data_IF_583832020558
#
_entry.id   IF_583832020558
#
_cell.length_a   1.000
_cell.length_b   1.000
_cell.length_c   1.000
_cell.angle_alpha   90.00
_cell.angle_beta   90.00
_cell.angle_gamma   90.00
#
_symmetry.space_group_name_H-M   'P 1'
#
loop_
_entity.id
_entity.type
_entity.pdbx_description
1 polymer ?
#
# COMPACT_ATOMS: atom_id res chain seq x y z
N UNK A 1 -70.88 61.59 -47.16
CA UNK A 1 -71.33 61.93 -46.39
C UNK A 1 -70.83 61.49 -44.66
N UNK A 2 -70.27 61.96 -44.04
CA UNK A 2 -70.06 62.08 -42.62
C UNK A 2 -69.91 60.41 -41.71
N UNK A 3 -68.55 59.85 -41.38
CA UNK A 3 -67.76 60.27 -39.82
C UNK A 3 -68.63 58.98 -39.21
N UNK A 4 -67.81 57.91 -38.38
CA UNK A 4 -67.52 58.45 -37.15
C UNK A 4 -66.71 57.30 -36.84
N UNK A 5 -65.30 57.42 -36.39
CA UNK A 5 -65.08 56.75 -34.95
C UNK A 5 -64.42 55.15 -34.93
N UNK A 6 -63.53 55.32 -34.59
CA UNK A 6 -62.18 54.25 -33.94
C UNK A 6 -62.81 53.87 -32.59
N UNK A 7 -62.20 52.83 -31.53
CA UNK A 7 -60.42 52.18 -31.77
C UNK A 7 -60.87 50.92 -31.44
N UNK A 8 -59.55 50.20 -31.32
CA UNK A 8 -58.76 48.69 -31.10
C UNK A 8 -59.43 47.94 -29.51
N UNK A 9 -59.95 47.31 -29.91
CA UNK A 9 -58.74 45.91 -28.42
C UNK A 9 -58.55 44.63 -28.96
N UNK A 10 -57.88 43.88 -29.10
CA UNK A 10 -57.65 42.05 -29.24
C UNK A 10 -57.51 41.84 -28.02
N UNK A 11 -58.22 41.13 -27.45
CA UNK A 11 -58.59 40.06 -25.95
C UNK A 11 -57.59 38.77 -26.49
N UNK A 12 -56.05 39.06 -26.27
CA UNK A 12 -55.02 37.66 -26.15
C UNK A 12 -55.95 37.14 -24.48
N UNK A 13 -56.19 35.91 -24.44
CA UNK A 13 -56.73 35.18 -23.16
C UNK A 13 -55.11 34.42 -22.91
N UNK A 14 -54.39 34.75 -21.93
CA UNK A 14 -53.04 34.11 -21.43
C UNK A 14 -53.01 33.05 -21.03
N UNK A 15 -52.99 31.95 -21.17
CA UNK A 15 -53.46 30.59 -20.46
C UNK A 15 -51.82 30.61 -19.57
N UNK A 16 -52.08 31.38 -18.15
CA UNK A 16 -50.56 31.39 -17.19
C UNK A 16 -49.79 29.66 -16.98
N UNK A 17 -49.31 29.00 -17.28
CA UNK A 17 -48.94 28.06 -16.92
C UNK A 17 -47.45 28.42 -15.97
N UNK A 18 -47.91 28.35 -14.75
CA UNK A 18 -47.10 28.07 -13.76
C UNK A 18 -46.28 26.84 -14.00
N UNK A 19 -45.27 26.93 -14.72
CA UNK A 19 -44.11 26.10 -14.20
C UNK A 19 -43.44 26.05 -12.78
N UNK A 20 -43.64 25.72 -11.71
CA UNK A 20 -43.10 25.00 -10.69
C UNK A 20 -41.83 24.38 -10.93
N UNK A 21 -40.90 25.36 -11.18
CA UNK A 21 -39.42 24.86 -11.30
C UNK A 21 -38.88 24.86 -9.69
N UNK A 22 -39.40 23.07 -9.57
CA UNK A 22 -38.92 22.76 -8.14
C UNK A 22 -37.19 22.72 -8.05
N UNK A 23 -36.69 24.02 -7.97
CA UNK A 23 -35.51 23.38 -7.48
C UNK A 23 -34.84 23.08 -6.73
N UNK A 24 -34.66 21.60 -6.25
CA UNK A 24 -34.25 20.58 -5.60
C UNK A 24 -32.79 20.91 -5.49
N UNK A 25 -32.36 22.01 -4.62
CA UNK A 25 -30.96 22.53 -4.31
C UNK A 25 -30.74 21.10 -3.22
N UNK A 26 -29.92 19.96 -4.15
CA UNK A 26 -28.73 19.63 -3.25
C UNK A 26 -27.98 20.50 -1.82
N UNK A 27 -28.98 20.12 -1.03
CA UNK A 27 -28.60 20.85 0.36
C UNK A 27 -27.21 20.41 0.67
N UNK A 28 -25.63 21.25 0.36
CA UNK A 28 -24.50 20.70 0.19
C UNK A 28 -24.23 20.23 1.76
N UNK A 29 -24.52 18.74 2.09
CA UNK A 29 -24.09 18.21 3.41
C UNK A 29 -22.77 19.18 3.93
N UNK A 30 -22.85 19.95 5.10
CA UNK A 30 -21.72 20.35 5.49
C UNK A 30 -20.61 19.00 5.63
N UNK A 31 -19.92 19.25 5.54
CA UNK A 31 -18.03 18.31 5.77
C UNK A 31 -18.34 17.70 7.23
N UNK A 32 -17.96 16.48 7.30
CA UNK A 32 -17.49 15.86 8.11
C UNK A 32 -16.28 16.39 8.54
N UNK A 33 -15.75 16.83 7.77
CA UNK A 33 -14.25 17.26 8.33
C UNK A 33 -13.90 18.94 8.55
N UNK A 34 -14.07 18.94 9.42
CA UNK A 34 -13.41 20.66 10.06
C UNK A 34 -12.59 21.52 8.90
N UNK A 35 -13.07 23.09 8.43
CA UNK A 35 -12.69 23.57 7.68
C UNK A 35 -11.94 24.61 8.23
N UNK A 36 -11.41 24.77 9.47
CA UNK A 36 -10.18 25.49 10.41
C UNK A 36 -10.01 24.55 10.97
N UNK A 37 -8.98 23.28 11.19
CA UNK A 37 -8.95 22.28 12.16
C UNK A 37 -7.89 23.01 13.09
N UNK A 38 -7.76 22.62 14.43
CA UNK A 38 -6.71 22.85 15.56
C UNK A 38 -5.58 21.96 15.01
N UNK A 39 -4.04 22.08 15.17
CA UNK A 39 -3.11 21.28 15.04
C UNK A 39 -3.14 20.12 15.76
N UNK A 40 -3.82 20.02 17.22
CA UNK A 40 -4.30 18.91 17.67
C UNK A 40 -5.00 17.80 17.13
N UNK A 41 -6.22 18.21 16.17
CA UNK A 41 -6.84 17.60 15.05
C UNK A 41 -6.13 17.07 13.92
N UNK A 42 -5.19 17.84 13.55
CA UNK A 42 -4.48 17.44 11.79
C UNK A 42 -3.45 16.96 12.64
N UNK A 43 -2.79 16.51 14.09
CA UNK A 43 -1.70 15.14 14.56
C UNK A 43 -2.64 14.09 14.84
N UNK A 44 -4.08 14.65 15.12
CA UNK A 44 -4.55 13.20 16.25
C UNK A 44 -4.95 12.46 14.23
N UNK A 45 -5.38 13.25 13.08
CA UNK A 45 -5.38 12.83 11.75
C UNK A 45 -4.50 11.76 10.91
N UNK A 46 -3.09 12.74 11.78
CA UNK A 46 -2.04 11.87 10.71
C UNK A 46 -1.63 10.32 11.23
N UNK A 47 -1.82 10.64 12.71
CA UNK A 47 -1.33 9.45 13.47
C UNK A 47 -2.86 8.26 13.42
N UNK A 48 -3.80 8.57 12.62
CA UNK A 48 -5.02 7.66 12.38
C UNK A 48 -4.96 6.92 11.09
N UNK A 49 -4.15 7.62 10.20
CA UNK A 49 -4.20 7.51 8.53
C UNK A 49 -3.04 7.22 7.99
N UNK A 50 -1.61 7.06 9.08
CA UNK A 50 -0.27 6.69 8.97
C UNK A 50 0.31 6.69 9.88
N UNK A 51 1.69 6.66 9.71
CA UNK A 51 2.65 6.04 10.62
C UNK A 51 3.03 7.49 11.65
N UNK A 52 2.13 8.39 11.99
CA UNK A 52 1.84 9.50 12.78
C UNK A 52 2.85 10.91 11.46
N UNK A 53 2.83 12.15 11.94
CA UNK A 53 3.56 13.50 11.38
C UNK A 53 5.09 13.01 11.62
N UNK A 54 5.41 12.79 10.05
CA UNK A 54 6.86 13.92 10.05
C UNK A 54 7.27 15.03 9.39
N UNK A 55 8.27 15.15 9.91
CA UNK A 55 8.70 16.86 9.85
C UNK A 55 7.99 17.93 9.07
N UNK A 56 6.73 18.56 8.95
CA UNK A 56 6.99 19.28 8.34
C UNK A 56 5.57 18.99 7.84
N UNK A 57 4.78 17.62 8.42
CA UNK A 57 3.39 16.88 7.82
C UNK A 57 2.32 17.92 8.37
N UNK A 58 2.42 18.65 9.68
CA UNK A 58 1.37 19.75 10.24
C UNK A 58 1.38 20.86 9.35
N UNK A 59 2.06 21.59 8.86
CA UNK A 59 2.53 22.91 8.14
C UNK A 59 2.03 22.24 6.63
N UNK A 60 2.34 21.11 6.35
CA UNK A 60 1.67 20.86 5.02
C UNK A 60 0.37 20.55 4.98
N UNK A 61 -0.36 19.89 6.05
CA UNK A 61 -2.11 19.68 5.93
C UNK A 61 -2.32 21.00 6.36
N UNK A 62 -1.94 22.22 6.65
CA UNK A 62 -2.72 24.12 6.90
C UNK A 62 -2.57 24.54 5.92
N UNK A 63 -1.49 24.18 4.98
CA UNK A 63 -1.55 24.78 3.61
C UNK A 63 -2.14 24.16 2.64
N UNK A 64 -2.36 22.94 2.49
CA UNK A 64 -3.45 22.40 1.45
C UNK A 64 -4.99 21.96 2.37
N UNK A 65 -4.94 22.20 3.52
CA UNK A 65 -5.98 21.78 3.87
C UNK A 65 -6.56 20.87 4.48
N UNK A 66 -7.41 19.81 5.41
CA UNK A 66 -7.30 18.69 6.12
C UNK A 66 -8.38 17.91 5.06
N UNK A 67 -9.06 18.63 4.66
CA UNK A 67 -10.21 17.60 3.48
C UNK A 67 -9.23 17.28 1.89
N UNK A 68 -8.25 18.37 1.38
CA UNK A 68 -7.78 17.88 0.94
C UNK A 68 -6.08 17.11 0.76
N UNK A 69 -6.02 16.91 2.38
CA UNK A 69 -5.02 15.92 2.56
C UNK A 69 -6.07 14.49 2.73
N UNK A 70 -6.88 14.58 3.28
CA UNK A 70 -7.50 13.20 2.95
C UNK A 70 -7.36 12.41 1.79
N UNK A 71 -8.33 13.52 0.64
CA UNK A 71 -8.58 13.00 -0.66
C UNK A 71 -7.58 12.75 -1.11
N UNK A 72 -6.41 13.34 -1.11
CA UNK A 72 -4.92 12.95 -1.73
C UNK A 72 -4.57 11.22 -0.80
N UNK A 73 -4.98 11.31 0.10
CA UNK A 73 -4.66 9.73 0.66
C UNK A 73 -5.50 8.69 0.39
N UNK A 74 -6.94 8.79 -0.20
CA UNK A 74 -7.56 8.27 -0.62
C UNK A 74 -7.55 7.85 -2.10
N UNK A 75 -6.64 8.62 -2.79
CA UNK A 75 -6.68 8.92 -3.93
C UNK A 75 -4.84 8.51 -4.13
N UNK A 76 -3.92 7.16 -3.96
CA UNK A 76 -2.61 7.15 -4.01
C UNK A 76 -2.25 7.14 -5.53
N UNK A 77 -2.78 7.00 -6.54
CA UNK A 77 -2.43 6.90 -7.40
C UNK A 77 -1.95 8.49 -8.20
N UNK A 78 -2.77 9.28 -7.59
CA UNK A 78 -2.29 10.22 -7.63
C UNK A 78 -0.85 11.37 -7.13
N UNK A 79 -0.54 10.64 -6.32
CA UNK A 79 0.52 11.08 -5.39
C UNK A 79 1.76 10.75 -6.13
N UNK A 80 3.06 11.72 -6.28
CA UNK A 80 4.17 10.96 -6.91
C UNK A 80 4.58 10.26 -5.43
N UNK A 81 5.74 9.13 -5.78
CA UNK A 81 6.34 8.62 -4.59
C UNK A 81 7.46 8.76 -4.68
N UNK A 82 8.34 9.05 -5.58
CA UNK A 82 9.26 9.74 -6.05
C UNK A 82 11.06 9.33 -5.20
N UNK A 83 11.35 10.22 -3.80
CA UNK A 83 11.33 10.05 -2.89
C UNK A 83 12.19 8.76 -2.54
N UNK A 84 10.88 7.97 -2.36
CA UNK A 84 11.19 6.46 -1.78
C UNK A 84 11.67 5.66 -3.16
N UNK A 85 10.79 5.87 -4.19
CA UNK A 85 11.07 5.23 -5.25
C UNK A 85 12.46 5.24 -5.26
N UNK A 86 12.69 6.07 -5.57
CA UNK A 86 14.64 6.53 -5.18
C UNK A 86 15.56 5.82 -4.48
N UNK A 87 14.83 5.85 -3.43
CA UNK A 87 15.65 5.00 -2.12
C UNK A 87 15.33 3.39 -2.35
N UNK A 88 14.44 2.65 -3.14
CA UNK A 88 13.88 1.84 -3.18
C UNK A 88 14.80 1.24 -4.71
N UNK A 89 15.32 2.30 -5.14
CA UNK A 89 15.95 1.55 -6.93
C UNK A 89 17.24 0.89 -6.77
N UNK A 90 17.92 0.54 -5.74
CA UNK A 90 19.16 -0.38 -6.01
C UNK A 90 18.51 -1.70 -4.98
N UNK A 91 17.40 -2.49 -4.59
CA UNK A 91 16.87 -3.07 -4.11
C UNK A 91 16.47 -4.35 -5.63
N UNK A 92 17.81 -5.12 -5.63
CA UNK A 92 16.92 -5.62 -7.09
C UNK A 92 15.98 -6.93 -6.87
N UNK A 93 16.13 -7.13 -5.95
CA UNK A 93 15.14 -8.00 -5.04
C UNK A 93 13.41 -8.10 -5.16
N UNK A 94 13.53 -6.79 -5.10
CA UNK A 94 12.07 -6.14 -5.28
C UNK A 94 11.14 -6.41 -6.88
N UNK A 95 12.19 -6.04 -7.18
CA UNK A 95 11.82 -6.29 -8.75
C UNK A 95 11.37 -7.74 -9.64
N UNK A 96 12.12 -8.44 -8.89
CA UNK A 96 11.80 -10.03 -9.43
C UNK A 96 10.88 -10.49 -9.07
N UNK A 97 10.71 -11.48 -10.26
CA UNK A 97 8.96 -12.10 -10.22
C UNK A 97 9.51 -13.55 -9.21
N UNK A 98 8.56 -13.83 -8.56
CA UNK A 98 8.56 -15.45 -7.69
C UNK A 98 9.39 -16.61 -8.35
N UNK A 99 9.06 -16.34 -9.53
CA UNK A 99 10.10 -17.57 -10.30
C UNK A 99 11.45 -17.36 -10.32
N UNK A 100 11.81 -15.99 -10.53
CA UNK A 100 13.26 -15.37 -10.64
C UNK A 100 13.86 -15.29 -8.85
N UNK A 101 12.81 -15.35 -8.05
CA UNK A 101 13.12 -15.53 -6.36
C UNK A 101 13.70 -17.02 -6.39
N UNK A 102 12.85 -17.93 -6.44
CA UNK A 102 12.99 -19.20 -6.75
C UNK A 102 14.47 -19.70 -6.91
N UNK A 103 14.52 -19.26 -8.63
CA UNK A 103 15.56 -19.43 -9.32
C UNK A 103 17.03 -19.22 -8.97
N UNK A 104 17.32 -17.83 -8.28
CA UNK A 104 18.30 -17.41 -8.21
C UNK A 104 19.06 -17.67 -6.73
N UNK A 105 17.83 -17.46 -5.83
CA UNK A 105 17.73 -17.73 -4.01
C UNK A 105 17.56 -18.38 -3.16
N UNK A 106 16.43 -19.84 -3.34
CA UNK A 106 15.82 -20.30 -2.50
C UNK A 106 16.15 -21.20 -3.34
N UNK A 107 16.47 -21.83 -4.69
CA UNK A 107 16.74 -23.41 -5.19
C UNK A 107 17.85 -23.84 -4.80
N UNK A 108 19.39 -23.04 -4.88
CA UNK A 108 20.06 -23.01 -4.60
C UNK A 108 20.50 -23.59 -3.54
N UNK A 109 19.95 -22.52 -2.40
CA UNK A 109 20.44 -22.72 -1.48
C UNK A 109 19.54 -24.31 -0.57
N UNK A 110 18.35 -24.63 -1.13
CA UNK A 110 17.98 -25.76 -0.70
C UNK A 110 19.21 -26.98 -0.98
N UNK A 111 19.45 -26.80 -2.52
CA UNK A 111 20.55 -28.08 -3.06
C UNK A 111 21.60 -27.97 -2.24
N UNK A 112 22.16 -26.72 -1.84
CA UNK A 112 23.60 -26.58 -0.87
C UNK A 112 22.93 -27.37 0.10
N UNK A 113 21.87 -27.44 1.14
CA UNK A 113 21.52 -28.09 2.39
C UNK A 113 21.05 -29.24 2.30
N UNK A 114 20.62 -29.59 1.17
CA UNK A 114 20.69 -31.18 1.31
C UNK A 114 21.75 -31.85 0.69
N UNK A 115 22.58 -31.35 0.02
CA UNK A 115 24.06 -31.64 0.08
C UNK A 115 24.39 -32.02 1.22
N UNK A 116 24.67 -31.14 1.89
CA UNK A 116 25.67 -31.28 3.17
C UNK A 116 25.03 -32.16 4.06
N UNK A 117 23.61 -32.41 4.14
CA UNK A 117 22.55 -32.69 4.87
C UNK A 117 22.89 -34.67 4.73
N UNK A 118 23.04 -34.87 2.98
CA UNK A 118 23.64 -35.90 2.64
C UNK A 118 25.04 -36.63 2.99
N UNK A 119 25.84 -35.13 3.01
CA UNK A 119 27.28 -35.70 3.53
C UNK A 119 27.41 -35.93 4.83
N UNK A 120 26.57 -35.71 5.43
CA UNK A 120 26.48 -35.80 6.74
C UNK A 120 25.12 -37.21 7.51
N UNK A 121 25.45 -37.73 6.58
CA UNK A 121 24.53 -39.31 7.11
C UNK A 121 22.99 -38.51 7.26
N UNK A 122 22.19 -37.72 7.13
CA UNK A 122 20.77 -37.53 7.04
C UNK A 122 20.36 -37.31 6.33
N UNK A 123 19.61 -38.41 4.96
CA UNK A 123 18.33 -38.12 4.20
C UNK A 123 17.09 -38.01 4.80
N UNK A 124 16.75 -36.99 4.84
CA UNK A 124 15.30 -36.47 4.67
C UNK A 124 14.60 -36.97 3.48
N UNK A 125 13.72 -38.00 3.63
CA UNK A 125 12.63 -38.76 2.61
C UNK A 125 11.97 -37.46 2.26
N UNK A 126 11.61 -36.93 0.67
CA UNK A 126 10.73 -36.27 0.48
C UNK A 126 9.50 -36.33 0.34
N UNK A 127 9.10 -36.43 1.93
CA UNK A 127 8.02 -36.60 2.37
C UNK A 127 6.78 -34.89 1.90
N UNK A 128 6.08 -34.99 1.70
CA UNK A 128 5.30 -33.33 1.15
C UNK A 128 4.85 -32.76 2.60
N UNK A 129 4.62 -33.68 3.33
CA UNK A 129 4.02 -33.39 5.02
C UNK A 129 5.15 -32.31 5.90
N UNK A 130 4.80 -31.40 6.05
CA UNK A 130 5.17 -30.27 7.09
C UNK A 130 5.69 -30.43 8.31
N UNK A 131 6.33 -30.16 8.71
CA UNK A 131 6.33 -29.78 10.16
C UNK A 131 6.84 -27.93 9.90
N UNK A 132 5.86 -27.10 9.41
CA UNK A 132 6.68 -26.01 9.68
C UNK A 132 4.94 -25.71 10.81
N UNK A 133 6.23 -26.20 11.74
CA UNK A 133 6.59 -25.56 13.25
C UNK A 133 7.11 -25.60 14.25
N UNK A 134 8.60 -25.71 13.82
CA UNK A 134 9.51 -25.71 14.68
C UNK A 134 10.21 -24.57 13.47
N UNK A 135 11.25 -23.35 14.19
CA UNK A 135 11.71 -22.29 14.09
C UNK A 135 12.98 -23.52 13.74
N UNK A 136 13.53 -23.03 12.74
CA UNK A 136 14.80 -23.95 11.90
C UNK A 136 15.98 -24.18 13.24
N UNK A 137 16.14 -24.64 14.04
CA UNK A 137 17.29 -24.57 15.11
C UNK A 137 18.11 -24.46 14.44
N UNK A 138 18.23 -24.27 13.06
CA UNK A 138 19.35 -24.54 12.15
C UNK A 138 20.49 -22.66 12.50
N UNK A 139 19.95 -22.09 13.26
CA UNK A 139 19.97 -20.95 13.99
C UNK A 139 21.36 -20.99 15.07
N UNK A 140 21.71 -22.37 15.39
CA UNK A 140 22.65 -22.90 16.07
C UNK A 140 23.56 -24.30 15.60
N UNK A 141 24.15 -23.68 14.52
CA UNK A 141 25.50 -24.41 13.91
C UNK A 141 26.63 -23.68 13.38
N UNK A 142 27.30 -22.16 13.44
CA UNK A 142 27.69 -21.54 13.26
C UNK A 142 29.46 -21.72 12.95
N UNK A 143 29.83 -23.02 12.82
CA UNK A 143 31.25 -23.39 13.16
C UNK A 143 31.43 -23.92 11.83
N UNK A 144 30.95 -25.52 11.05
CA UNK A 144 31.20 -25.96 9.93
C UNK A 144 30.30 -25.79 8.67
N UNK A 145 29.76 -24.64 8.44
CA UNK A 145 29.40 -24.15 7.28
C UNK A 145 30.30 -23.98 5.93
N UNK A 146 30.06 -24.85 5.33
CA UNK A 146 31.16 -24.35 3.61
C UNK A 146 30.79 -23.47 2.84
N UNK A 147 31.91 -22.90 2.40
CA UNK A 147 31.46 -21.48 1.33
C UNK A 147 30.71 -21.49 0.75
N UNK A 148 29.67 -22.62 0.09
CA UNK A 148 29.13 -22.25 -0.73
C UNK A 148 27.48 -22.64 -0.33
N UNK A 149 27.25 -23.56 1.41
CA UNK A 149 26.20 -22.91 2.32
C UNK A 149 26.18 -21.27 2.69
N UNK A 150 27.34 -20.80 3.16
CA UNK A 150 27.39 -19.86 3.13
C UNK A 150 26.94 -18.53 2.43
N UNK A 151 27.19 -18.99 1.05
CA UNK A 151 27.07 -18.13 0.14
C UNK A 151 25.17 -18.29 0.03
N UNK A 152 24.53 -19.24 0.20
CA UNK A 152 23.03 -19.69 -0.58
C UNK A 152 22.79 -18.75 1.07
N UNK A 153 22.60 -19.04 2.13
CA UNK A 153 22.27 -18.41 3.31
C UNK A 153 22.23 -16.70 2.92
N UNK A 154 23.54 -16.33 2.65
CA UNK A 154 23.81 -15.22 2.65
C UNK A 154 22.60 -14.58 1.25
N UNK A 155 22.17 -15.62 0.09
CA UNK A 155 21.80 -14.95 -0.87
C UNK A 155 19.84 -14.86 -0.18
N UNK A 156 19.35 -16.08 0.71
CA UNK A 156 18.00 -16.15 1.26
C UNK A 156 17.99 -14.83 2.29
N UNK A 157 18.84 -14.15 2.42
CA UNK A 157 19.25 -13.19 3.56
C UNK A 157 18.85 -12.19 3.14
N UNK A 158 19.19 -11.79 1.84
CA UNK A 158 18.97 -10.33 0.97
C UNK A 158 17.92 -10.04 0.43
N UNK A 159 17.17 -11.05 0.38
CA UNK A 159 15.40 -10.96 -0.37
C UNK A 159 14.74 -10.55 0.97
N UNK A 160 15.03 -11.44 2.40
CA UNK A 160 14.33 -10.81 3.25
C UNK A 160 14.67 -9.77 3.70
N UNK A 161 16.02 -9.02 3.63
CA UNK A 161 16.44 -8.02 3.97
C UNK A 161 15.75 -6.89 3.47
N UNK A 162 16.01 -6.90 2.10
CA UNK A 162 15.26 -5.99 1.09
C UNK A 162 13.96 -5.58 1.24
N UNK A 163 13.22 -6.43 1.95
CA UNK A 163 11.99 -6.53 1.83
C UNK A 163 11.37 -5.78 3.62
N UNK A 164 11.96 -5.98 4.20
CA UNK A 164 11.67 -5.66 5.94
C UNK A 164 12.66 -4.18 5.42
N UNK A 165 13.67 -3.28 4.65
CA UNK A 165 13.94 -2.57 4.45
C UNK A 165 13.13 -1.50 3.37
N UNK A 166 12.33 -2.14 2.80
CA UNK A 166 10.92 -1.59 1.75
C UNK A 166 10.08 -1.40 2.74
N UNK A 167 9.61 -1.50 3.76
CA UNK A 167 8.35 -1.51 4.94
C UNK A 167 8.95 -0.04 5.42
N UNK A 168 10.60 -0.20 6.18
CA UNK A 168 10.64 1.05 6.70
C UNK A 168 10.58 2.32 5.95
N UNK A 169 11.72 2.15 5.18
CA UNK A 169 11.54 3.64 3.85
C UNK A 169 10.48 3.86 3.19
N UNK A 170 9.60 2.89 3.49
CA UNK A 170 7.69 3.08 2.95
C UNK A 170 7.43 3.75 4.11
N UNK A 171 7.63 3.75 5.28
CA UNK A 171 6.48 4.24 6.23
C UNK A 171 7.28 5.32 6.32
N UNK A 172 8.66 5.97 6.30
CA UNK A 172 9.45 6.92 6.51
C UNK A 172 9.60 7.88 5.47
N UNK A 173 9.27 7.61 4.79
CA UNK A 173 9.18 8.11 3.35
C UNK A 173 8.24 8.26 2.15
N UNK A 174 7.52 7.90 2.18
CA UNK A 174 6.31 7.24 1.42
C UNK A 174 5.22 8.21 1.61
N UNK A 175 5.08 9.49 0.58
CA UNK A 175 3.77 10.52 0.72
C UNK A 175 2.01 9.62 0.38
N UNK A 176 2.23 8.13 0.59
CA UNK A 176 1.25 7.62 0.71
C UNK A 176 0.80 7.01 1.78
N UNK A 177 0.97 7.27 3.08
CA UNK A 177 0.98 6.85 4.10
C UNK A 177 -0.63 6.23 4.37
N UNK A 178 -1.58 6.55 3.90
CA UNK A 178 -3.01 5.58 4.22
C UNK A 178 -2.40 4.46 3.88
N UNK A 179 -1.88 4.29 2.31
CA UNK A 179 -2.03 3.01 1.57
C UNK A 179 -1.17 1.97 2.64
N UNK A 180 0.26 2.59 3.06
CA UNK A 180 1.36 1.75 3.14
C UNK A 180 0.58 1.55 5.00
N UNK A 181 -0.05 1.76 5.65
CA UNK A 181 -0.80 1.92 6.71
C UNK A 181 -1.74 0.40 6.32
N UNK A 182 -2.50 0.35 5.24
CA UNK A 182 -2.95 -0.11 5.02
C UNK A 182 -2.22 -1.95 4.37
N UNK A 183 -1.37 -1.84 3.76
CA UNK A 183 -0.85 -3.01 3.39
C UNK A 183 -0.25 -4.16 4.45
N UNK A 184 -0.05 -2.82 5.74
CA UNK A 184 0.96 -3.42 6.85
C UNK A 184 -0.17 -3.90 7.82
N UNK A 185 -1.40 -3.44 7.62
CA UNK A 185 -2.46 -4.38 8.08
C UNK A 185 -3.02 -5.46 7.81
N UNK A 186 -2.77 -5.66 6.20
CA UNK A 186 -3.82 -6.71 5.71
C UNK A 186 -2.20 -7.70 5.85
N UNK A 187 -1.29 -7.45 5.60
CA UNK A 187 0.04 -8.29 5.62
C UNK A 187 -0.08 -8.86 6.77
N UNK A 188 -0.31 -8.01 8.44
CA UNK A 188 -0.46 -8.77 9.60
C UNK A 188 -1.95 -9.59 10.04
N UNK A 189 -2.99 -9.16 9.24
CA UNK A 189 -4.47 -9.57 9.37
C UNK A 189 -4.29 -11.41 8.77
N UNK A 190 -3.07 -11.19 7.19
CA UNK A 190 -3.65 -12.55 6.61
C UNK A 190 -2.61 -13.10 7.48
N UNK A 191 -1.62 -13.11 8.66
CA UNK A 191 -0.85 -13.77 9.07
C UNK A 191 0.19 -14.13 8.16
N UNK A 192 1.15 -13.36 7.25
CA UNK A 192 1.91 -13.57 6.17
C UNK A 192 2.97 -13.46 6.74
N UNK A 193 3.59 -14.45 7.20
CA UNK A 193 5.00 -14.66 7.42
C UNK A 193 6.27 -15.33 6.28
N UNK A 194 7.20 -14.41 6.20
CA UNK A 194 8.43 -15.65 5.54
C UNK A 194 8.91 -16.77 6.19
N UNK A 195 9.06 -17.07 7.27
CA UNK A 195 9.08 -17.78 7.87
C UNK A 195 8.64 -19.27 7.70
N UNK A 196 7.22 -19.74 7.04
CA UNK A 196 6.37 -20.61 7.16
C UNK A 196 6.41 -20.95 5.74
N UNK A 197 6.86 -22.31 5.35
CA UNK A 197 7.13 -22.62 4.70
C UNK A 197 8.19 -22.22 3.01
N UNK A 198 6.97 -22.13 2.36
CA UNK A 198 7.11 -21.53 0.33
C UNK A 198 6.86 -19.81 0.91
N UNK A 199 6.46 -19.47 1.62
CA UNK A 199 5.67 -18.59 1.93
C UNK A 199 6.90 -17.27 1.54
N UNK A 200 8.05 -17.33 1.81
CA UNK A 200 9.21 -16.30 1.53
C UNK A 200 9.36 -16.03 -0.38
N UNK A 201 9.27 -17.10 -1.08
CA UNK A 201 9.79 -17.44 -2.43
C UNK A 201 8.46 -15.99 -3.12
N UNK A 202 7.27 -16.21 -2.69
CA UNK A 202 6.48 -15.12 -2.94
C UNK A 202 6.08 -14.13 -2.30
N UNK A 203 6.76 -13.37 -1.09
CA UNK A 203 6.94 -12.68 -0.79
C UNK A 203 7.03 -11.17 -1.60
N UNK A 204 7.71 -11.20 -2.05
CA UNK A 204 8.15 -9.66 -2.73
C UNK A 204 7.28 -9.37 -4.09
N UNK A 205 6.57 -10.63 -4.66
CA UNK A 205 5.53 -10.65 -6.21
C UNK A 205 4.30 -10.11 -5.46
N UNK A 206 3.99 -11.01 -4.36
CA UNK A 206 2.75 -10.69 -3.12
C UNK A 206 2.70 -9.41 -2.84
N UNK A 207 3.56 -8.63 -2.41
CA UNK A 207 3.60 -7.44 -1.82
C UNK A 207 3.25 -6.16 -2.79
N UNK A 208 4.34 -6.43 -3.95
CA UNK A 208 4.29 -5.37 -4.86
C UNK A 208 3.25 -5.20 -5.87
N UNK A 209 2.11 -6.40 -6.17
CA UNK A 209 1.12 -6.58 -7.58
C UNK A 209 -0.15 -6.89 -6.61
N UNK A 210 -0.31 -7.76 -5.48
CA UNK A 210 -1.62 -8.05 -5.45
C UNK A 210 -2.11 -7.25 -3.60
N UNK A 211 -1.16 -6.25 -3.02
CA UNK A 211 -1.46 -5.88 -1.72
C UNK A 211 -1.57 -4.40 -1.91
N UNK A 212 -0.22 -3.87 -2.52
CA UNK A 212 -0.12 -2.64 -3.25
C UNK A 212 -1.23 -2.21 -4.35
#
# INVERSE_FOLDING_TARGET
MNVFRKPSRALIVGALVCAAAGTTGAQKRPSAVPSAPSDKTVIHVLNRIGFGPAPGDVERVRRIGLAAHLDQQLQPDRLADDKVEARLAGFDTLKMSTQDIAQDYYLPALMARRQAQRAKGNDPAMTPETPAMTPDKSGAEGKDRTPEERKAAQAERVVLAELMQQKILRAAYSEKQLQEVMVDFWFNHFNVFAGKGQTRIYLTEYERDTIR
#
